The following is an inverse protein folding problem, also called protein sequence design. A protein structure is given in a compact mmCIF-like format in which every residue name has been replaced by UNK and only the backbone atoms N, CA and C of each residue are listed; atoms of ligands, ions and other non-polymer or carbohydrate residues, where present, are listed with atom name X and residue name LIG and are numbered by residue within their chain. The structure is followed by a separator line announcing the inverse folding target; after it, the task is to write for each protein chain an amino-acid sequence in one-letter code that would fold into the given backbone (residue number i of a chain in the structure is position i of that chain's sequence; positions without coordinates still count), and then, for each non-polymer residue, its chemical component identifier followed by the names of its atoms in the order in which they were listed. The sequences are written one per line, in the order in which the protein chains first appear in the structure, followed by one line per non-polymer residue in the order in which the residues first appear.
data_IF_299814885384
#
_entry.id   IF_299814885384
#
_cell.length_a   1.000
_cell.length_b   1.000
_cell.length_c   1.000
_cell.angle_alpha   90.00
_cell.angle_beta   90.00
_cell.angle_gamma   90.00
#
_symmetry.space_group_name_H-M   'P 1'
#
loop_
_entity.id
_entity.type
_entity.pdbx_description
1 polymer ?
#
# COMPACT_ATOMS: atom_id res chain seq x y z
N UNK A 1 -8.27 10.15 -15.50
CA UNK A 1 -8.08 8.75 -15.01
C UNK A 1 -9.45 9.05 -13.59
N UNK A 2 -10.16 8.04 -13.61
CA UNK A 2 -11.43 7.50 -12.78
C UNK A 2 -10.98 6.97 -11.46
N UNK A 3 -11.06 8.31 -10.30
CA UNK A 3 -10.65 7.53 -9.13
C UNK A 3 -11.17 5.99 -8.57
N UNK A 4 -12.77 5.60 -8.74
CA UNK A 4 -13.25 4.60 -8.43
C UNK A 4 -13.02 3.59 -9.18
N UNK A 5 -12.50 3.39 -10.43
CA UNK A 5 -12.69 2.34 -11.33
C UNK A 5 -10.70 2.12 -10.78
N UNK A 6 -9.74 3.06 -10.55
CA UNK A 6 -8.27 2.74 -10.27
C UNK A 6 -8.28 2.25 -8.54
N UNK A 7 -9.46 2.76 -7.96
CA UNK A 7 -9.54 2.47 -6.71
C UNK A 7 -9.73 0.74 -6.73
N UNK A 8 -10.56 0.38 -7.17
CA UNK A 8 -11.37 -1.05 -7.56
C UNK A 8 -10.23 -2.14 -7.72
N UNK A 9 -9.56 -1.49 -9.13
CA UNK A 9 -8.34 -2.12 -9.73
C UNK A 9 -7.55 -2.74 -8.66
N UNK A 10 -7.20 -1.15 -8.16
CA UNK A 10 -5.60 -1.76 -7.27
C UNK A 10 -6.09 -2.68 -6.00
N UNK A 11 -7.37 -2.23 -5.47
CA UNK A 11 -8.13 -3.04 -3.80
C UNK A 11 -8.02 -4.73 -4.55
N UNK A 12 -8.77 -4.53 -5.88
CA UNK A 12 -8.41 -6.58 -6.07
C UNK A 12 -7.45 -6.78 -6.72
N UNK A 13 -6.05 -6.50 -6.84
CA UNK A 13 -5.17 -6.59 -7.67
C UNK A 13 -4.25 -7.12 -5.67
N UNK A 14 -4.21 -5.54 -5.13
CA UNK A 14 -3.42 -5.94 -3.90
C UNK A 14 -4.10 -7.21 -2.47
N UNK A 15 -5.24 -7.48 -3.42
CA UNK A 15 -6.09 -8.45 -2.37
C UNK A 15 -5.75 -10.02 -2.98
N UNK A 16 -4.93 -10.31 -3.59
CA UNK A 16 -4.59 -11.25 -4.51
C UNK A 16 -3.83 -12.47 -3.83
N UNK A 17 -4.78 -13.63 -3.73
CA UNK A 17 -4.02 -14.76 -1.87
C UNK A 17 -3.00 -14.89 -2.49
N UNK A 18 -2.59 -15.17 -3.73
CA UNK A 18 -1.23 -15.71 -3.84
C UNK A 18 -0.30 -14.96 -3.36
N UNK A 19 -0.44 -13.87 -2.91
CA UNK A 19 0.87 -12.99 -1.78
C UNK A 19 0.56 -13.29 -0.29
N UNK A 20 -0.72 -13.30 0.00
CA UNK A 20 -0.40 -14.09 1.07
C UNK A 20 -0.57 -15.55 1.99
N UNK A 21 -0.80 -16.10 0.73
CA UNK A 21 -0.46 -17.79 0.59
C UNK A 21 1.01 -18.39 0.66
N UNK A 22 1.75 -17.40 -0.26
CA UNK A 22 2.93 -18.02 -0.49
C UNK A 22 4.54 -17.00 -0.02
N UNK A 23 3.95 -15.73 0.91
CA UNK A 23 4.76 -14.60 1.02
C UNK A 23 4.94 -14.04 2.34
N UNK A 24 3.55 -13.47 3.48
CA UNK A 24 3.40 -13.12 4.53
C UNK A 24 1.74 -13.59 4.60
N UNK A 25 1.90 -13.40 5.80
CA UNK A 25 0.61 -13.72 6.92
C UNK A 25 -0.44 -12.90 6.49
N UNK A 26 -1.59 -13.86 6.20
CA UNK A 26 -3.20 -13.40 5.76
C UNK A 26 -3.73 -12.65 7.25
N UNK A 27 -3.12 -11.32 7.82
CA UNK A 27 -4.20 -10.39 8.34
C UNK A 27 -4.42 -9.38 7.83
N UNK A 28 -5.51 -8.76 8.56
CA UNK A 28 -5.68 -7.36 8.06
C UNK A 28 -4.64 -6.47 7.78
N UNK A 29 -3.49 -6.27 8.63
CA UNK A 29 -2.40 -4.90 8.73
C UNK A 29 -1.58 -5.30 7.36
N UNK A 30 -1.47 -6.96 6.95
CA UNK A 30 -0.31 -6.70 5.50
C UNK A 30 -1.61 -6.60 4.59
N UNK A 31 -2.73 -6.86 4.38
CA UNK A 31 -3.60 -6.74 3.35
C UNK A 31 -3.47 -5.36 2.90
N UNK A 32 -3.66 -3.90 4.24
CA UNK A 32 -3.32 -3.10 4.52
C UNK A 32 -2.55 -2.43 3.84
N UNK A 33 -1.22 -2.84 4.20
CA UNK A 33 -0.07 -2.74 4.15
C UNK A 33 0.51 -2.90 2.10
N UNK A 34 0.02 -4.13 1.81
CA UNK A 34 0.10 -4.40 0.47
C UNK A 34 -0.86 -3.43 -0.26
N UNK A 35 -2.07 -3.09 0.12
CA UNK A 35 -2.78 -1.55 -0.12
C UNK A 35 -2.50 -0.38 -1.03
N UNK A 36 -1.46 0.03 0.39
CA UNK A 36 -1.07 1.08 0.21
C UNK A 36 0.32 1.07 -0.13
N UNK A 37 1.13 0.29 -0.30
CA UNK A 37 1.84 -0.32 -1.69
C UNK A 37 1.71 0.15 -2.81
N UNK A 38 0.91 -0.87 -3.29
CA UNK A 38 0.43 -0.81 -4.41
C UNK A 38 0.27 0.52 -5.24
N UNK A 39 -0.86 1.32 -4.23
CA UNK A 39 -0.91 2.60 -4.19
C UNK A 39 0.01 3.95 -4.32
N UNK A 40 1.25 3.45 -3.79
CA UNK A 40 2.21 4.15 -3.33
C UNK A 40 2.84 4.71 -5.23
N UNK A 41 3.03 3.79 -5.98
CA UNK A 41 3.53 3.82 -7.72
C UNK A 41 2.60 4.92 -8.02
N UNK A 42 1.28 5.05 -7.53
CA UNK A 42 0.64 6.35 -8.53
C UNK A 42 0.77 7.94 -7.94
N UNK A 43 0.90 7.85 -6.52
CA UNK A 43 1.48 8.81 -5.58
C UNK A 43 2.73 9.43 -6.28
N UNK A 44 4.03 8.40 -5.95
CA UNK A 44 4.90 8.91 -6.29
C UNK A 44 5.09 9.35 -7.88
N UNK A 45 4.60 8.97 -8.74
CA UNK A 45 3.81 9.62 -10.21
C UNK A 45 3.22 11.13 -10.20
N UNK A 46 2.46 11.33 -9.44
CA UNK A 46 1.78 12.25 -9.84
C UNK A 46 2.20 13.81 -8.36
N UNK A 47 2.57 14.98 -9.01
CA UNK A 47 2.98 15.89 -8.17
C UNK A 47 2.06 16.03 -6.75
N UNK A 48 2.67 16.30 -5.76
CA UNK A 48 1.30 16.78 -4.73
C UNK A 48 0.10 17.44 -4.42
N UNK A 49 0.87 18.98 -5.53
CA UNK A 49 -0.32 20.17 -5.54
C UNK A 49 -1.41 19.66 -6.19
N UNK A 50 -1.13 18.19 -7.14
CA UNK A 50 -2.21 17.81 -7.88
C UNK A 50 -3.37 17.82 -8.02
N UNK A 51 -4.74 18.42 -8.10
CA UNK A 51 -6.26 18.10 -7.72
C UNK A 51 -6.17 16.52 -7.88
N UNK A 52 -5.69 15.76 -8.80
CA UNK A 52 -5.92 14.19 -8.83
C UNK A 52 -5.10 13.64 -7.50
N UNK A 53 -3.91 14.14 -7.05
CA UNK A 53 -3.27 13.16 -6.14
C UNK A 53 -4.30 14.18 -4.82
N UNK A 54 -4.89 15.07 -4.55
CA UNK A 54 -5.54 15.68 -3.29
C UNK A 54 -6.87 14.81 -3.53
N UNK A 55 -7.60 14.31 -4.62
CA UNK A 55 -8.89 13.67 -4.36
C UNK A 55 -9.01 12.33 -4.39
N UNK A 56 -7.61 11.68 -4.58
CA UNK A 56 -6.97 10.30 -4.37
C UNK A 56 -7.14 9.85 -3.21
N UNK A 57 -6.41 10.99 -2.51
CA UNK A 57 -5.71 10.61 -1.24
C UNK A 57 -7.28 10.71 -0.30
N UNK A 58 -8.08 11.82 -0.68
CA UNK A 58 -9.16 11.74 0.54
C UNK A 58 -10.18 10.79 -0.22
N UNK A 59 -10.19 10.05 -1.17
CA UNK A 59 -10.93 8.88 -1.61
C UNK A 59 -10.54 7.61 -0.61
N UNK A 60 -9.23 7.32 -0.70
CA UNK A 60 -8.66 6.06 -0.10
C UNK A 60 -8.78 6.17 1.12
N UNK A 61 -8.42 7.38 1.68
CA UNK A 61 -8.29 7.47 3.36
C UNK A 61 -9.47 7.93 3.49
N UNK A 62 -10.67 8.59 3.37
CA UNK A 62 -12.06 8.18 3.70
C UNK A 62 -12.58 7.01 3.49
N UNK A 63 -12.18 5.86 2.78
CA UNK A 63 -12.48 4.74 2.46
C UNK A 63 -11.83 4.04 3.31
N UNK A 64 -11.10 3.93 4.10
CA UNK A 64 -10.12 2.90 4.93
C UNK A 64 -10.76 3.89 6.80
N UNK A 65 -11.25 4.98 6.56
CA UNK A 65 -11.59 5.74 8.00
C UNK A 65 -13.21 5.14 8.04
N UNK A 66 -13.93 4.90 6.96
CA UNK A 66 -15.20 4.50 6.32
C UNK A 66 -15.11 3.06 7.14
N UNK A 67 -14.31 1.88 6.49
CA UNK A 67 -14.16 0.77 6.91
C UNK A 67 -13.81 0.50 8.48
N UNK A 68 -12.76 1.42 8.98
CA UNK A 68 -12.40 0.76 10.71
C UNK A 68 -13.84 1.18 11.22
N UNK A 69 -14.77 2.00 10.62
CA UNK A 69 -15.97 2.03 11.40
C UNK A 69 -16.74 1.31 11.73
N UNK A 70 -17.07 0.73 10.24
CA UNK A 70 -17.69 -0.53 10.16
C UNK A 70 -17.48 -1.62 10.76
N UNK A 71 -16.25 -2.07 11.38
CA UNK A 71 -16.15 -3.38 11.64
C UNK A 71 -15.93 -3.15 13.38
N UNK A 72 -16.61 -1.56 13.75
CA UNK A 72 -17.36 -1.47 15.07
C UNK A 72 -16.12 -0.75 15.82
N UNK A 73 -15.04 0.02 15.13
CA UNK A 73 -13.92 0.79 16.31
C UNK A 73 -14.83 2.17 16.30
N UNK A 74 -14.76 2.90 17.74
CA UNK A 74 -15.11 3.73 18.26
C UNK A 74 -14.34 5.13 17.72
N UNK A 75 -14.73 6.27 17.69
CA UNK A 75 -14.51 7.34 17.07
C UNK A 75 -12.53 7.62 17.67
N UNK A 76 -12.45 7.49 19.20
CA UNK A 76 -11.16 7.81 19.13
C UNK A 76 -10.19 7.04 18.84
N UNK A 77 -10.68 5.25 18.89
CA UNK A 77 -9.49 4.57 18.29
C UNK A 77 -9.77 4.53 16.78
N UNK A 78 -10.69 5.21 15.90
CA UNK A 78 -10.21 5.60 14.27
C UNK A 78 -9.32 6.33 14.39
N UNK A 79 -9.64 7.70 15.39
CA UNK A 79 -8.36 8.58 15.12
C UNK A 79 -6.82 8.68 15.24
N UNK A 80 -7.09 7.44 16.25
CA UNK A 80 -5.38 6.57 16.85
C UNK A 80 -4.61 5.84 15.48
N UNK A 81 -5.88 4.99 14.49
CA UNK A 81 -5.58 4.24 14.14
C UNK A 81 -5.31 4.56 12.58
N UNK A 82 -6.08 6.14 12.18
CA UNK A 82 -5.49 6.60 10.59
C UNK A 82 -4.58 7.45 11.02
N UNK A 83 -4.49 8.13 12.10
CA UNK A 83 -3.07 8.40 11.83
C UNK A 83 -1.76 7.74 12.15
N UNK A 84 -1.89 6.22 12.83
CA UNK A 84 -0.69 5.45 12.42
C UNK A 84 -0.75 5.25 10.86
N UNK A 85 -2.18 4.76 9.97
CA UNK A 85 -2.00 4.16 8.73
C UNK A 85 -1.40 5.91 7.82
N UNK A 86 -1.65 6.82 8.15
CA UNK A 86 -1.21 7.62 7.04
C UNK A 86 0.37 8.09 7.62
N UNK A 87 0.78 7.94 8.76
CA UNK A 87 1.83 8.02 8.80
C UNK A 87 3.36 6.49 8.29
N UNK A 88 2.15 5.08 8.51
CA UNK A 88 3.00 4.55 7.86
C UNK A 88 2.98 4.86 5.83
N UNK A 89 1.83 5.39 5.43
CA UNK A 89 1.89 5.67 4.14
C UNK A 89 2.86 6.48 3.88
N UNK A 90 3.07 7.69 4.22
CA UNK A 90 4.31 8.71 4.34
C UNK A 90 5.76 7.89 4.26
N UNK A 91 5.41 6.98 4.91
CA UNK A 91 7.11 6.05 4.76
C UNK A 91 7.14 4.76 3.53
N UNK A 92 6.04 4.69 3.28
CA UNK A 92 5.91 3.44 1.88
C UNK A 92 6.16 4.88 0.86
N UNK A 93 5.58 5.94 0.55
CA UNK A 93 6.00 6.59 -0.30
C UNK A 93 7.45 6.73 -0.66
N UNK A 94 8.00 7.33 0.70
CA UNK A 94 9.81 7.36 0.30
C UNK A 94 10.43 6.06 0.55
N UNK A 95 10.62 4.78 1.34
CA UNK A 95 10.84 3.83 0.70
C UNK A 95 10.64 3.25 -0.59
N UNK A 96 9.54 3.13 -1.13
CA UNK A 96 8.76 3.03 -2.67
C UNK A 96 9.20 3.24 -3.70
N UNK A 97 9.90 4.75 -3.53
CA UNK A 97 10.44 5.76 -4.28
C UNK A 97 11.12 5.07 -5.65
N UNK A 98 12.27 4.53 -5.00
CA UNK A 98 13.27 4.50 -5.51
C UNK A 98 13.67 2.27 -5.79
N UNK A 99 12.20 1.83 -4.94
CA UNK A 99 12.73 0.29 -4.47
C UNK A 99 13.28 0.20 -5.93
N UNK A 100 12.52 0.03 -6.92
CA UNK A 100 13.01 -1.00 -8.12
C UNK A 100 14.43 -0.83 -8.38
N UNK A 101 14.69 0.56 -9.02
CA UNK A 101 16.14 0.83 -8.55
C UNK A 101 17.44 0.43 -7.36
N UNK A 102 16.94 -0.38 -6.29
CA UNK A 102 17.76 -0.50 -5.17
C UNK A 102 18.31 -1.84 -5.48
N UNK A 103 19.02 -2.04 -4.66
CA UNK A 103 19.94 -3.58 -4.44
C UNK A 103 19.40 -4.28 -3.70
N UNK A 104 19.11 -5.63 -3.87
CA UNK A 104 18.37 -6.46 -3.23
C UNK A 104 18.43 -6.30 -1.88
N UNK A 105 19.98 -6.53 -1.52
CA UNK A 105 19.60 -6.62 0.16
C UNK A 105 18.92 -4.85 0.58
N UNK A 106 19.12 -4.08 0.15
CA UNK A 106 18.23 -2.95 0.56
C UNK A 106 16.43 -2.77 0.48
N UNK A 107 16.51 -3.70 -0.78
CA UNK A 107 14.72 -4.52 -0.96
C UNK A 107 14.58 -4.94 -0.11
N UNK A 108 15.29 -5.95 0.31
CA UNK A 108 15.06 -6.43 1.79
C UNK A 108 15.09 -6.02 2.99
N UNK A 109 15.76 -5.03 3.43
CA UNK A 109 15.62 -4.26 4.33
C UNK A 109 14.36 -3.52 4.76
N UNK A 110 13.86 -3.26 3.21
CA UNK A 110 12.52 -2.16 2.94
C UNK A 110 11.36 -2.97 3.41
N UNK A 111 11.05 -4.39 2.81
CA UNK A 111 10.61 -5.58 2.88
C UNK A 111 9.91 -5.81 4.38
N UNK A 112 11.42 -5.87 5.08
CA UNK A 112 11.47 -6.48 6.65
C UNK A 112 11.13 -5.34 7.56
N UNK A 113 11.30 -4.31 7.30
CA UNK A 113 10.67 -2.80 7.83
C UNK A 113 8.64 -2.89 8.05
N UNK A 114 8.65 -3.63 6.77
CA UNK A 114 6.96 -3.63 7.06
C UNK A 114 6.27 -4.96 7.03
N UNK A 115 7.06 -5.99 7.03
CA UNK A 115 6.55 -7.34 7.21
C UNK A 115 7.74 -7.80 7.73
N UNK A 116 7.63 -8.08 8.96
CA UNK A 116 8.53 -9.02 10.35
C UNK A 116 9.06 -10.50 9.92
N UNK A 117 7.53 -11.43 9.23
CA UNK A 117 7.63 -12.40 8.64
C UNK A 117 7.59 -12.64 7.06
N UNK A 118 8.40 -12.59 6.71
CA UNK A 118 8.18 -12.95 5.05
C UNK A 118 8.83 -14.52 4.48
N UNK A 119 8.12 -15.34 3.86
CA UNK A 119 8.27 -16.48 3.21
C UNK A 119 8.97 -16.32 1.53
N UNK A 120 10.07 -16.69 1.47
CA UNK A 120 10.41 -16.34 -0.52
C UNK A 120 11.14 -15.03 -0.37
N UNK A 121 11.54 -14.34 0.65
CA UNK A 121 11.52 -12.70 0.15
C UNK A 121 12.32 -12.47 -1.14
N UNK A 122 13.11 -12.83 -1.76
CA UNK A 122 13.75 -12.87 -3.45
C UNK A 122 12.46 -12.88 -4.15
N UNK A 123 11.98 -14.31 -3.69
CA UNK A 123 10.36 -14.00 -4.90
C UNK A 123 9.52 -13.15 -4.62
N UNK A 124 8.74 -12.34 -3.38
CA UNK A 124 8.39 -11.63 -2.99
C UNK A 124 8.51 -10.09 -3.35
N UNK A 125 9.75 -9.79 -3.13
CA UNK A 125 10.73 -8.57 -3.88
C UNK A 125 10.47 -8.47 -5.28
N UNK A 126 10.54 -9.62 -6.17
CA UNK A 126 10.65 -9.81 -7.32
C UNK A 126 8.74 -9.43 -7.84
N UNK A 127 7.56 -9.87 -7.09
CA UNK A 127 6.42 -10.02 -7.47
C UNK A 127 6.25 -8.19 -7.21
N UNK A 128 6.21 -7.47 -6.11
CA UNK A 128 6.58 -6.13 -6.13
C UNK A 128 6.92 -5.32 -7.27
N UNK A 129 8.31 -5.62 -7.52
CA UNK A 129 8.86 -5.13 -8.74
C UNK A 129 8.52 -5.10 -10.14
N UNK A 130 7.72 -6.25 -9.99
CA UNK A 130 7.28 -6.30 -11.37
C UNK A 130 5.76 -5.56 -11.25
N UNK A 131 4.98 -5.90 -10.02
CA UNK A 131 3.83 -4.73 -9.86
C UNK A 131 3.78 -3.38 -10.02
N UNK A 132 4.94 -2.97 -9.60
CA UNK A 132 5.24 -1.28 -9.41
C UNK A 132 5.96 -0.97 -11.19
N UNK A 133 6.32 -2.22 -11.79
CA UNK A 133 6.48 -1.47 -13.39
C UNK A 133 4.91 -1.31 -14.08
N UNK A 134 4.12 -2.11 -13.57
CA UNK A 134 2.70 -1.56 -14.32
C UNK A 134 2.45 0.07 -14.11
N UNK A 135 2.36 0.78 -15.71
CA UNK A 135 1.79 1.97 -16.17
C UNK A 135 0.12 1.73 -15.92
N UNK A 136 -0.27 2.42 -15.05
CA UNK A 136 -1.79 2.91 -15.28
C UNK A 136 -2.13 4.37 -16.40
N UNK A 137 -2.44 4.04 -17.55
CA UNK A 137 -3.11 5.44 -18.23
C UNK A 137 -3.95 5.88 -17.85
#
# INVERSE_FOLDING_TARGET
MNIENLYSKILIESRNPDIFFNHIDDDLNNKLLIFLIFFSKIFNKIEKKDQIYQNLFDYIFNRIETDLRELGHGDMSVNKKMKIILTKFYSILVDFKNFKESTINFKHKILLKYFPNIQKIDEFSLLLDEYLSIDYK
#
